data_IF_161562666554
#
_entry.id   IF_161562666554
#
_cell.length_a   1.000
_cell.length_b   1.000
_cell.length_c   1.000
_cell.angle_alpha   90.00
_cell.angle_beta   90.00
_cell.angle_gamma   90.00
#
_symmetry.space_group_name_H-M   'P 1'
#
loop_
_entity.id
_entity.type
_entity.pdbx_description
1 polymer ?
#
# COMPACT_ATOMS: atom_id res chain seq x y z
N UNK A 1 13.82 19.21 -2.85
CA UNK A 1 15.02 18.45 -1.66
C UNK A 1 14.80 16.93 -2.09
N UNK A 2 16.15 16.73 -2.20
CA UNK A 2 16.82 15.06 -2.59
C UNK A 2 16.43 14.58 -1.76
N UNK A 3 15.59 13.39 -0.75
CA UNK A 3 15.45 13.38 0.43
C UNK A 3 16.11 12.02 0.54
N UNK A 4 17.14 11.12 -0.16
CA UNK A 4 18.35 10.20 -0.30
C UNK A 4 17.62 9.29 0.98
N UNK A 5 16.43 8.59 0.46
CA UNK A 5 15.77 7.39 1.25
C UNK A 5 15.93 6.12 0.74
N UNK A 6 17.08 5.79 2.04
CA UNK A 6 17.79 4.52 2.02
C UNK A 6 16.82 3.17 1.76
N UNK A 7 16.29 3.30 0.72
CA UNK A 7 15.22 2.67 0.13
C UNK A 7 15.46 1.42 -0.98
N UNK A 8 15.47 -0.06 -0.78
CA UNK A 8 16.17 -0.92 -2.00
C UNK A 8 15.05 -1.83 -1.82
N UNK A 9 14.88 -2.22 -2.82
CA UNK A 9 14.24 -3.49 -3.12
C UNK A 9 15.16 -5.23 -2.21
N UNK A 10 14.57 -5.78 -1.80
CA UNK A 10 15.49 -7.16 -1.51
C UNK A 10 14.48 -7.75 -1.61
N UNK A 11 14.67 -9.05 -2.43
CA UNK A 11 13.84 -10.56 -2.18
C UNK A 11 12.34 -10.20 -2.79
N UNK A 12 11.81 -9.22 -3.83
CA UNK A 12 10.88 -8.60 -3.80
C UNK A 12 10.17 -7.86 -2.66
N UNK A 13 10.47 -7.28 -1.43
CA UNK A 13 10.43 -6.64 -0.48
C UNK A 13 10.90 -5.20 -0.23
N UNK A 14 10.45 -4.12 -0.61
CA UNK A 14 11.32 -2.92 -0.04
C UNK A 14 11.41 -2.63 1.49
N UNK A 15 12.68 -2.00 1.45
CA UNK A 15 13.45 -2.31 3.11
C UNK A 15 14.13 -1.07 3.21
N UNK A 16 14.30 -0.41 4.08
CA UNK A 16 15.67 0.67 4.48
C UNK A 16 14.25 1.50 5.10
N UNK A 17 13.38 1.28 5.43
CA UNK A 17 12.09 1.97 5.94
C UNK A 17 10.96 2.12 6.60
N UNK A 18 10.30 1.77 7.18
CA UNK A 18 9.10 1.74 7.77
C UNK A 18 7.98 1.70 6.56
N UNK A 19 7.41 0.42 6.29
CA UNK A 19 6.45 0.20 5.18
C UNK A 19 5.59 1.02 4.78
N UNK A 20 5.30 1.97 5.82
CA UNK A 20 3.91 3.02 5.69
C UNK A 20 4.05 3.95 4.77
N UNK A 21 5.55 4.36 5.61
CA UNK A 21 6.45 5.40 4.94
C UNK A 21 6.55 5.10 3.32
N UNK A 22 7.21 3.65 2.93
CA UNK A 22 7.20 3.77 1.94
C UNK A 22 6.91 3.68 0.90
N UNK A 23 5.53 2.84 1.25
CA UNK A 23 3.93 3.31 0.18
C UNK A 23 3.52 4.65 0.12
N UNK A 24 3.50 5.85 1.50
CA UNK A 24 3.31 6.78 1.27
C UNK A 24 4.01 7.74 0.36
N UNK A 25 5.07 7.67 0.29
CA UNK A 25 6.13 7.81 -0.64
C UNK A 25 6.03 7.71 -2.14
N UNK A 26 5.56 5.90 -2.29
CA UNK A 26 5.50 5.82 -3.59
C UNK A 26 4.09 6.12 -4.03
N UNK A 27 3.25 6.37 -3.18
CA UNK A 27 1.89 7.43 -3.51
C UNK A 27 2.00 8.65 -4.32
N UNK A 28 2.95 9.45 -3.51
CA UNK A 28 3.22 10.63 -4.00
C UNK A 28 3.52 11.16 -5.59
N UNK A 29 4.07 10.68 -6.27
CA UNK A 29 4.14 10.36 -7.94
C UNK A 29 3.24 9.63 -8.59
N UNK A 30 2.23 9.09 -8.05
CA UNK A 30 1.23 8.11 -8.71
C UNK A 30 0.19 8.92 -8.52
N UNK A 31 -0.11 8.99 -10.43
CA UNK A 31 -0.96 9.88 -10.98
C UNK A 31 -2.31 9.71 -11.12
N UNK A 32 -3.24 10.22 -10.02
CA UNK A 32 -4.49 9.43 -9.48
C UNK A 32 -5.10 8.38 -9.15
N UNK A 33 -4.11 8.18 -8.27
CA UNK A 33 -3.38 7.09 -7.24
C UNK A 33 -3.21 5.62 -8.05
N UNK A 34 -3.42 5.63 -9.58
CA UNK A 34 -4.03 4.58 -10.05
C UNK A 34 -3.00 3.10 -9.65
N UNK A 35 -1.93 3.26 -9.28
CA UNK A 35 -1.10 2.13 -8.83
C UNK A 35 -1.68 1.39 -7.60
N UNK A 36 -1.53 2.80 -6.95
CA UNK A 36 -2.37 2.34 -5.50
C UNK A 36 -4.09 1.52 -5.37
N UNK A 37 -4.57 2.24 -6.08
CA UNK A 37 -6.09 1.47 -6.18
C UNK A 37 -5.71 -0.06 -7.26
N UNK A 38 -5.02 -0.51 -8.03
CA UNK A 38 -4.51 -1.31 -8.61
C UNK A 38 -3.86 -2.65 -7.41
N UNK A 39 -3.16 -2.22 -6.74
CA UNK A 39 -2.65 -2.83 -5.28
C UNK A 39 -3.97 -2.99 -5.12
N UNK A 40 -4.64 -1.77 -3.85
CA UNK A 40 -5.58 -2.26 -3.34
C UNK A 40 -6.71 -3.66 -4.03
N UNK A 41 -6.96 -3.71 -5.00
CA UNK A 41 -7.76 -4.40 -6.29
C UNK A 41 -7.30 -5.66 -5.93
N UNK A 42 -6.06 -5.98 -6.49
CA UNK A 42 -5.01 -7.21 -6.19
C UNK A 42 -4.98 -7.77 -4.36
N UNK A 43 -5.08 -7.05 -4.24
CA UNK A 43 -5.15 -7.82 -2.19
C UNK A 43 -6.43 -8.02 -2.08
N UNK A 44 -7.73 -7.54 -2.26
CA UNK A 44 -8.97 -7.71 -2.43
C UNK A 44 -9.14 -9.13 -3.12
N UNK A 45 -8.91 -9.30 -4.20
CA UNK A 45 -9.01 -10.37 -4.75
C UNK A 45 -8.18 -11.89 -4.44
N UNK A 46 -6.79 -11.57 -3.53
CA UNK A 46 -5.83 -12.41 -3.08
C UNK A 46 -6.51 -12.50 -1.42
N UNK A 47 -7.52 -11.91 -1.16
CA UNK A 47 -8.39 -12.05 0.13
C UNK A 47 -9.49 -13.11 -0.28
N UNK A 48 -10.38 -12.24 -1.20
CA UNK A 48 -11.26 -13.18 -1.79
C UNK A 48 -10.78 -15.15 -1.88
N UNK A 49 -9.83 -14.91 -2.65
CA UNK A 49 -9.57 -16.52 -2.99
C UNK A 49 -8.67 -17.02 -1.93
N UNK A 50 -8.68 -16.76 -0.60
CA UNK A 50 -8.74 -17.52 0.43
C UNK A 50 -9.94 -17.56 1.45
N UNK A 51 -10.69 -17.30 0.64
CA UNK A 51 -12.14 -16.88 1.47
C UNK A 51 -12.29 -15.56 3.15
N UNK A 52 -10.82 -15.14 3.11
CA UNK A 52 -10.79 -13.68 3.83
C UNK A 52 -12.14 -12.97 3.44
N UNK A 53 -13.04 -12.48 3.64
CA UNK A 53 -14.30 -11.59 2.74
C UNK A 53 -14.59 -10.48 4.06
N UNK A 54 -13.92 -11.08 5.00
CA UNK A 54 -14.00 -9.78 5.93
C UNK A 54 -12.50 -9.25 6.58
N UNK A 55 -12.51 -8.10 6.34
CA UNK A 55 -11.13 -7.22 7.14
C UNK A 55 -10.42 -7.82 8.20
N UNK A 56 -11.31 -7.96 9.22
CA UNK A 56 -10.73 -8.60 10.01
C UNK A 56 -10.11 -10.26 10.48
N UNK A 57 -10.99 -10.62 9.27
CA UNK A 57 -10.31 -12.14 9.07
C UNK A 57 -9.04 -12.28 8.28
N UNK A 58 -8.90 -11.43 7.63
CA UNK A 58 -7.81 -11.07 6.41
C UNK A 58 -6.34 -11.71 7.48
N UNK A 59 -5.42 -11.87 7.20
CA UNK A 59 -4.06 -12.35 7.66
C UNK A 59 -3.31 -10.51 8.27
N UNK A 60 -2.71 -10.88 9.27
CA UNK A 60 -2.56 -9.21 9.89
C UNK A 60 -1.76 -8.60 8.91
N UNK A 61 -0.83 -9.41 8.65
CA UNK A 61 -0.04 -8.65 7.58
C UNK A 61 -0.31 -8.14 5.95
N UNK A 62 -1.14 -8.87 5.59
CA UNK A 62 -2.19 -8.51 4.45
C UNK A 62 -3.44 -7.50 4.95
N UNK A 63 -3.96 -7.35 5.58
CA UNK A 63 -4.53 -6.22 6.23
C UNK A 63 -3.93 -5.17 7.38
N UNK A 64 -3.06 -5.23 7.55
CA UNK A 64 -1.97 -3.78 7.81
C UNK A 64 -1.98 -3.31 6.25
N UNK A 65 -1.32 -3.86 5.24
CA UNK A 65 -0.82 -3.12 4.14
C UNK A 65 -2.23 -2.49 2.97
N UNK A 66 -2.82 -3.29 3.48
CA UNK A 66 -4.64 -2.85 2.78
C UNK A 66 -5.17 -1.66 3.49
N UNK A 67 -4.77 -1.30 4.68
CA UNK A 67 -5.61 -0.36 5.75
C UNK A 67 -4.55 0.88 5.07
N UNK A 68 -3.57 0.75 5.15
CA UNK A 68 -2.32 1.97 4.25
C UNK A 68 -2.72 2.18 3.70
N UNK A 69 -2.70 1.45 2.20
CA UNK A 69 -3.10 2.06 1.04
C UNK A 69 -4.25 2.69 0.91
N UNK A 70 -5.81 2.03 1.42
CA UNK A 70 -6.62 2.76 1.15
C UNK A 70 -6.58 4.57 2.23
N UNK A 71 -5.75 4.42 3.04
CA UNK A 71 -5.83 5.17 3.81
C UNK A 71 -4.77 6.87 2.97
N UNK A 72 -3.95 5.97 1.98
CA UNK A 72 -3.17 7.16 1.39
C UNK A 72 -3.98 7.60 0.46
N UNK A 73 -4.79 6.62 -0.32
CA UNK A 73 -5.51 6.53 -1.36
C UNK A 73 -6.76 8.14 -0.64
N UNK A 74 -7.10 7.80 -0.08
CA UNK A 74 -8.34 8.32 0.81
C UNK A 74 -7.63 9.68 0.81
N UNK A 75 -6.13 10.14 1.88
CA UNK A 75 -5.77 11.23 2.21
C UNK A 75 -5.34 12.06 0.71
N UNK A 76 -4.81 11.45 -0.72
CA UNK A 76 -4.89 12.30 -1.75
C UNK A 76 -6.04 12.89 -2.46
N UNK A 77 -7.16 11.99 -2.29
CA UNK A 77 -8.24 12.39 -2.50
C UNK A 77 -9.26 13.31 -2.18
N UNK A 78 -9.10 13.24 -1.10
CA UNK A 78 -9.71 15.04 0.17
C UNK A 78 -8.85 16.18 -0.15
N UNK A 79 -7.32 15.57 -0.38
CA UNK A 79 -6.23 17.09 -0.68
C UNK A 79 -6.51 17.65 -2.27
N UNK A 80 -7.18 16.72 -3.28
CA UNK A 80 -7.40 17.37 -4.61
C UNK A 80 -8.39 17.89 -4.94
#
# INVERSE_FOLDING_TARGET
ANLHWQINKVNGRWVGADYVRILEQGGFHDIDEVNLILATAGRIKAATDRNQYHFDYMEQSHQKILANVLAIILYHRTDA
#
